data_IF_717683560892
#
_entry.id   IF_717683560892
#
_cell.length_a   1.000
_cell.length_b   1.000
_cell.length_c   1.000
_cell.angle_alpha   90.00
_cell.angle_beta   90.00
_cell.angle_gamma   90.00
#
_symmetry.space_group_name_H-M   'P 1'
#
loop_
_entity.id
_entity.type
_entity.pdbx_description
1 polymer ?
#
# COMPACT_ATOMS: atom_id res chain seq x y z
N UNK A 1 31.13 -37.18 -15.70
CA UNK A 1 31.12 -36.13 -17.15
C UNK A 1 29.53 -36.09 -17.37
N UNK A 2 29.50 -34.89 -16.46
CA UNK A 2 28.87 -33.79 -17.30
C UNK A 2 28.76 -32.50 -17.18
N UNK A 3 28.73 -31.99 -18.57
CA UNK A 3 29.33 -30.95 -18.48
C UNK A 3 28.69 -29.22 -18.23
N UNK A 4 29.97 -28.27 -17.90
CA UNK A 4 29.46 -26.84 -17.33
C UNK A 4 28.21 -26.27 -17.97
N UNK A 5 27.49 -25.95 -17.14
CA UNK A 5 26.21 -24.97 -18.13
C UNK A 5 27.03 -23.37 -17.14
N UNK A 6 27.17 -22.73 -18.42
CA UNK A 6 27.73 -21.49 -18.54
C UNK A 6 26.90 -20.41 -18.42
N UNK A 7 26.32 -20.01 -16.97
CA UNK A 7 25.29 -19.25 -16.87
C UNK A 7 26.10 -17.88 -16.66
N UNK A 8 25.89 -16.87 -17.62
CA UNK A 8 26.22 -15.73 -17.62
C UNK A 8 25.23 -14.82 -16.93
N UNK A 9 25.18 -14.20 -16.05
CA UNK A 9 24.45 -13.48 -15.00
C UNK A 9 24.33 -12.14 -16.20
N UNK A 10 23.08 -11.23 -16.28
CA UNK A 10 22.49 -10.47 -16.53
C UNK A 10 23.35 -9.17 -16.16
N UNK A 11 23.36 -8.23 -16.17
CA UNK A 11 24.68 -6.83 -15.65
C UNK A 11 23.74 -6.29 -14.65
N UNK A 12 22.68 -6.01 -14.01
CA UNK A 12 21.39 -6.06 -13.89
C UNK A 12 20.91 -6.80 -12.63
N UNK A 13 21.80 -7.23 -11.34
CA UNK A 13 21.15 -7.72 -10.69
C UNK A 13 19.67 -7.08 -9.96
N UNK A 14 18.53 -8.00 -9.71
CA UNK A 14 18.03 -8.26 -8.36
C UNK A 14 17.47 -9.25 -8.77
N UNK A 15 17.48 -10.38 -7.57
CA UNK A 15 16.75 -11.63 -6.88
C UNK A 15 15.52 -11.28 -6.56
N UNK A 16 13.99 -10.73 -6.99
CA UNK A 16 13.08 -10.44 -5.48
C UNK A 16 12.65 -12.17 -4.80
N UNK A 17 12.25 -12.28 -3.81
CA UNK A 17 11.52 -13.63 -3.07
C UNK A 17 10.40 -13.66 -3.69
N UNK A 18 10.20 -14.21 -4.86
CA UNK A 18 8.17 -14.57 -4.87
C UNK A 18 7.91 -15.23 -3.71
N UNK A 19 6.92 -14.54 -2.70
CA UNK A 19 5.92 -15.10 -1.82
C UNK A 19 4.59 -15.84 -2.43
N UNK A 20 4.04 -16.44 -1.55
CA UNK A 20 3.18 -17.59 -1.97
C UNK A 20 2.01 -17.08 -2.36
N UNK A 21 1.08 -17.59 -3.64
CA UNK A 21 0.39 -17.36 -4.06
C UNK A 21 -0.80 -16.67 -2.71
N UNK A 22 -1.57 -16.33 -2.43
CA UNK A 22 -2.69 -16.02 -2.51
C UNK A 22 -3.85 -15.09 -3.60
N UNK A 23 -4.73 -14.91 -3.77
CA UNK A 23 -5.93 -14.39 -4.57
C UNK A 23 -5.53 -13.55 -6.10
N UNK A 24 -6.16 -13.88 -7.03
CA UNK A 24 -6.12 -13.63 -8.13
C UNK A 24 -6.97 -12.17 -8.33
N UNK A 25 -6.03 -11.32 -8.13
CA UNK A 25 -6.91 -10.10 -8.03
C UNK A 25 -5.62 -9.31 -8.80
N UNK A 26 -6.73 -8.69 -10.30
CA UNK A 26 -6.37 -8.27 -11.07
C UNK A 26 -4.72 -7.41 -10.83
N UNK A 27 -3.60 -7.59 -11.14
CA UNK A 27 -2.75 -7.27 -11.39
C UNK A 27 -2.23 -6.28 -12.49
N UNK A 28 -2.65 -5.33 -12.12
CA UNK A 28 -2.61 -3.81 -12.94
C UNK A 28 -1.11 -3.69 -13.30
N UNK A 29 -0.24 -3.71 -14.45
CA UNK A 29 1.16 -3.27 -14.49
C UNK A 29 1.33 -1.94 -13.84
N UNK A 30 1.68 -1.43 -12.92
CA UNK A 30 1.99 -0.05 -12.13
C UNK A 30 2.27 0.86 -13.56
N UNK A 31 3.41 0.54 -14.38
CA UNK A 31 3.85 1.16 -15.53
C UNK A 31 3.20 1.56 -16.44
N UNK A 32 2.47 0.40 -17.01
CA UNK A 32 1.19 1.12 -18.09
C UNK A 32 -0.54 0.70 -17.89
N UNK A 33 -0.56 0.14 -16.39
CA UNK A 33 -1.95 0.29 -16.61
C UNK A 33 -2.41 -0.76 -16.46
N UNK A 34 -2.09 -2.00 -17.78
CA UNK A 34 -2.48 -3.11 -18.39
C UNK A 34 -2.99 -3.84 -17.38
N UNK A 35 -3.90 -5.02 -17.31
CA UNK A 35 -4.15 -5.72 -16.57
C UNK A 35 -2.83 -7.08 -17.01
N UNK A 36 -2.34 -7.45 -16.04
CA UNK A 36 -1.63 -8.75 -16.61
C UNK A 36 -2.84 -9.86 -16.33
N UNK A 37 -3.14 -10.32 -17.21
CA UNK A 37 -3.46 -12.04 -17.61
C UNK A 37 -2.41 -12.85 -16.81
N UNK A 38 -2.84 -13.19 -15.91
CA UNK A 38 -2.05 -14.36 -14.75
C UNK A 38 -1.27 -15.00 -15.53
N UNK A 39 -1.02 -15.60 -16.98
CA UNK A 39 0.01 -16.21 -17.42
C UNK A 39 0.93 -15.26 -18.70
N UNK A 40 1.80 -15.06 -18.27
CA UNK A 40 3.25 -15.03 -19.46
C UNK A 40 3.54 -12.99 -19.36
N UNK A 41 4.50 -12.90 -19.30
CA UNK A 41 6.06 -12.07 -19.38
C UNK A 41 4.95 -10.87 -20.07
N UNK A 42 4.73 -9.84 -19.32
CA UNK A 42 4.20 -8.53 -20.28
C UNK A 42 5.51 -8.04 -19.76
N UNK A 43 5.98 -7.79 -21.05
CA UNK A 43 6.90 -6.83 -21.81
C UNK A 43 6.36 -5.64 -21.79
N UNK A 44 6.54 -4.49 -20.70
CA UNK A 44 5.42 -3.46 -20.60
C UNK A 44 6.96 -2.56 -21.40
N UNK A 45 6.21 -2.19 -22.99
CA UNK A 45 6.82 -0.68 -23.20
C UNK A 45 7.20 0.49 -22.34
N UNK A 46 6.51 0.56 -21.52
CA UNK A 46 6.59 1.94 -20.71
C UNK A 46 7.76 1.84 -19.55
N UNK A 47 8.43 0.70 -19.68
CA UNK A 47 9.63 0.75 -19.21
C UNK A 47 10.97 1.52 -19.21
N UNK A 48 11.04 1.55 -20.36
CA UNK A 48 11.89 2.35 -21.11
C UNK A 48 11.58 3.45 -21.86
N UNK A 49 9.96 3.60 -21.56
CA UNK A 49 9.07 5.12 -22.36
C UNK A 49 9.52 6.48 -21.49
N UNK A 50 9.99 7.92 -21.68
CA UNK A 50 9.89 8.88 -21.00
C UNK A 50 8.82 9.62 -21.37
N UNK A 51 8.24 10.04 -19.81
CA UNK A 51 6.94 10.61 -19.51
C UNK A 51 7.46 11.93 -20.01
N UNK A 52 7.33 13.03 -21.03
CA UNK A 52 7.57 14.21 -21.45
C UNK A 52 7.07 15.32 -20.10
N UNK A 53 5.79 14.59 -19.48
CA UNK A 53 5.16 15.28 -18.65
C UNK A 53 5.99 15.88 -17.34
N UNK A 54 6.57 14.04 -16.70
CA UNK A 54 7.46 14.89 -15.22
C UNK A 54 8.76 14.31 -15.61
N UNK A 55 8.97 13.47 -16.97
CA UNK A 55 10.52 13.36 -17.14
C UNK A 55 11.17 12.39 -16.38
N UNK A 56 10.04 11.29 -16.11
CA UNK A 56 10.81 10.50 -15.78
C UNK A 56 10.58 9.00 -16.56
N UNK A 57 11.28 7.93 -16.52
CA UNK A 57 10.74 6.87 -17.24
C UNK A 57 9.92 5.76 -16.21
N UNK A 58 9.20 5.02 -16.95
CA UNK A 58 8.68 4.13 -16.51
C UNK A 58 6.87 3.79 -16.78
N UNK A 59 6.42 5.06 -17.50
CA UNK A 59 5.17 5.23 -17.93
C UNK A 59 4.64 6.00 -19.08
N UNK A 60 3.39 5.89 -19.64
CA UNK A 60 3.21 6.58 -20.55
C UNK A 60 2.90 8.11 -19.40
N UNK A 61 2.53 9.25 -20.33
CA UNK A 61 2.38 10.37 -20.23
C UNK A 61 1.15 10.13 -19.77
N UNK A 62 0.07 9.74 -20.23
CA UNK A 62 -1.41 9.67 -20.06
C UNK A 62 -1.40 8.89 -19.12
N UNK A 63 -0.32 8.26 -18.19
CA UNK A 63 -0.84 7.12 -17.31
C UNK A 63 0.10 8.08 -15.78
N UNK A 64 0.92 9.64 -16.19
CA UNK A 64 1.43 10.18 -15.24
C UNK A 64 0.69 10.46 -14.04
N UNK A 65 0.98 9.94 -13.10
CA UNK A 65 0.19 10.37 -11.59
C UNK A 65 0.76 12.02 -11.24
N UNK A 66 1.83 12.41 -11.52
CA UNK A 66 2.31 13.52 -11.35
C UNK A 66 1.69 14.83 -11.61
N UNK A 67 -0.05 14.66 -11.93
CA UNK A 67 -1.20 15.67 -11.70
C UNK A 67 -2.22 14.78 -10.65
N UNK A 68 -2.36 13.80 -10.02
CA UNK A 68 -3.39 13.38 -9.64
C UNK A 68 -3.35 13.59 -8.00
N UNK A 69 -2.09 14.51 -7.39
CA UNK A 69 -1.89 15.16 -6.32
C UNK A 69 -2.16 16.58 -6.43
N UNK A 70 -2.43 17.50 -6.97
CA UNK A 70 -3.21 18.55 -6.93
C UNK A 70 -4.47 18.55 -7.22
N UNK A 71 -4.76 17.79 -6.77
CA UNK A 71 -7.02 17.76 -7.04
C UNK A 71 -7.33 17.94 -5.17
N UNK A 72 -6.83 18.22 -4.43
CA UNK A 72 -7.12 18.54 -3.07
C UNK A 72 -7.95 20.09 -2.93
N UNK A 73 -8.35 20.57 -4.30
CA UNK A 73 -9.28 21.19 -4.75
C UNK A 73 -9.06 21.85 -5.78
N UNK A 74 -9.81 20.94 -7.12
CA UNK A 74 -10.58 21.20 -8.30
C UNK A 74 -10.76 22.80 -7.70
N UNK A 75 -9.89 23.84 -8.42
CA UNK A 75 -10.44 24.96 -8.20
C UNK A 75 -11.52 24.89 -9.80
N UNK A 76 -13.09 25.58 -9.57
CA UNK A 76 -13.61 25.10 -10.46
C UNK A 76 -13.11 25.42 -11.94
N UNK A 77 -13.00 24.93 -12.88
CA UNK A 77 -11.70 24.74 -13.66
C UNK A 77 -12.71 25.46 -14.67
N UNK A 78 -11.98 27.07 -14.65
CA UNK A 78 -12.97 28.50 -14.92
C UNK A 78 -12.80 28.32 -16.70
N UNK A 79 -14.15 27.50 -16.99
CA UNK A 79 -14.65 27.11 -18.03
C UNK A 79 -14.15 28.23 -19.27
N UNK A 80 -13.72 28.23 -20.68
CA UNK A 80 -13.06 28.95 -20.82
C UNK A 80 -13.96 30.39 -21.17
N UNK A 81 -14.16 31.29 -20.99
CA UNK A 81 -14.89 32.66 -21.22
C UNK A 81 -16.40 32.13 -22.80
N UNK A 82 -15.58 31.55 -23.75
CA UNK A 82 -15.79 31.21 -24.92
C UNK A 82 -16.81 29.82 -25.14
N UNK A 83 -16.25 28.50 -23.67
CA UNK A 83 -17.56 27.72 -24.02
C UNK A 83 -18.64 28.13 -22.61
N UNK A 84 -18.75 28.90 -21.39
CA UNK A 84 -19.98 29.67 -21.30
C UNK A 84 -20.82 30.70 -22.18
N UNK A 85 -20.08 31.46 -22.87
CA UNK A 85 -20.71 31.83 -24.11
C UNK A 85 -21.36 30.40 -25.28
N UNK A 86 -20.56 29.67 -25.40
CA UNK A 86 -20.97 28.82 -26.50
C UNK A 86 -22.52 28.14 -25.58
N UNK A 87 -22.01 27.51 -24.49
CA UNK A 87 -23.27 27.06 -23.88
C UNK A 87 -24.49 28.28 -23.73
N UNK A 88 -24.38 29.38 -23.03
CA UNK A 88 -25.35 30.28 -23.10
C UNK A 88 -26.24 30.39 -24.86
N UNK A 89 -25.39 30.96 -25.31
CA UNK A 89 -25.96 31.35 -27.13
C UNK A 89 -26.64 29.99 -27.52
N UNK A 90 -26.12 28.11 -27.10
CA UNK A 90 -27.17 27.29 -27.56
C UNK A 90 -28.03 27.04 -26.41
N UNK A 91 -28.21 28.00 -25.07
CA UNK A 91 -29.42 27.48 -24.36
C UNK A 91 -30.65 28.79 -24.82
N UNK A 92 -30.07 29.88 -25.10
CA UNK A 92 -30.70 30.88 -25.71
C UNK A 92 -31.49 30.63 -27.09
N UNK A 93 -30.91 30.13 -28.41
CA UNK A 93 -31.10 29.17 -29.71
C UNK A 93 -32.51 28.13 -29.46
N UNK A 94 -32.40 27.72 -28.24
CA UNK A 94 -32.64 26.38 -27.92
C UNK A 94 -34.23 26.93 -27.31
N UNK A 95 -34.30 28.23 -26.45
CA UNK A 95 -35.28 28.75 -25.87
C UNK A 95 -36.12 29.96 -26.98
N UNK A 96 -35.73 30.06 -27.99
CA UNK A 96 -36.06 30.55 -29.39
C UNK A 96 -36.35 30.12 -30.28
N UNK A 97 -36.22 28.82 -30.34
CA UNK A 97 -36.70 27.74 -31.60
C UNK A 97 -37.96 26.89 -30.35
N UNK A 98 -37.48 26.63 -29.44
CA UNK A 98 -39.44 26.63 -28.63
C UNK A 98 -39.74 27.67 -28.84
N UNK A 99 -41.01 27.42 -29.43
CA UNK A 99 -42.36 28.79 -29.18
C UNK A 99 -42.68 28.14 -27.71
N UNK A 100 -42.98 29.44 -27.40
CA UNK A 100 -43.30 29.32 -25.94
C UNK A 100 -44.84 28.94 -25.61
N UNK A 101 -45.34 28.74 -26.81
CA UNK A 101 -46.41 28.27 -27.41
C UNK A 101 -46.87 27.00 -26.81
N UNK A 102 -45.94 26.07 -26.47
CA UNK A 102 -45.63 24.64 -26.53
C UNK A 102 -45.60 24.21 -24.83
N UNK A 103 -45.50 25.39 -24.23
CA UNK A 103 -45.28 25.08 -22.53
C UNK A 103 -46.21 24.30 -22.06
N UNK A 104 -46.70 23.58 -21.26
CA UNK A 104 -48.18 22.78 -20.67
C UNK A 104 -48.63 23.96 -19.47
N UNK A 105 -47.82 25.14 -19.36
CA UNK A 105 -48.64 25.91 -18.10
C UNK A 105 -49.30 27.09 -18.88
N UNK A 106 -48.97 27.64 -20.16
CA UNK A 106 -50.37 28.07 -20.96
C UNK A 106 -51.53 28.16 -20.14
N UNK A 107 -51.98 29.03 -19.30
CA UNK A 107 -53.06 28.53 -18.89
C UNK A 107 -53.66 28.66 -17.01
N UNK A 108 -51.83 28.26 -16.26
CA UNK A 108 -52.37 28.42 -14.98
C UNK A 108 -52.19 30.00 -14.60
N UNK A 109 -52.80 30.60 -14.02
CA UNK A 109 -52.80 31.67 -13.18
C UNK A 109 -51.76 31.86 -12.51
N UNK A 110 -51.32 33.15 -12.10
CA UNK A 110 -49.61 32.96 -11.17
C UNK A 110 -50.24 32.97 -9.78
N UNK A 111 -51.13 32.93 -9.59
CA UNK A 111 -51.57 31.87 -7.98
C UNK A 111 -50.94 30.12 -8.25
N UNK A 112 -51.63 29.75 -9.27
CA UNK A 112 -51.55 28.23 -9.42
C UNK A 112 -50.08 27.93 -9.62
N UNK A 113 -49.43 29.04 -10.23
CA UNK A 113 -47.97 28.77 -10.62
C UNK A 113 -47.05 28.70 -9.13
N UNK A 114 -47.18 29.93 -8.90
CA UNK A 114 -46.70 30.01 -7.35
C UNK A 114 -47.06 28.94 -6.52
N UNK A 115 -48.12 28.24 -6.44
CA UNK A 115 -48.64 27.43 -5.43
C UNK A 115 -47.96 25.93 -6.08
N UNK A 116 -47.79 25.69 -7.27
CA UNK A 116 -46.66 24.41 -7.93
C UNK A 116 -45.56 24.65 -7.54
N UNK A 117 -44.90 25.79 -7.79
CA UNK A 117 -43.52 26.32 -7.70
C UNK A 117 -42.92 25.59 -6.19
N UNK A 118 -43.98 26.30 -5.29
CA UNK A 118 -44.21 26.28 -3.51
C UNK A 118 -43.99 24.31 -3.33
N UNK A 119 -44.61 23.89 -3.81
CA UNK A 119 -44.84 22.30 -3.46
C UNK A 119 -43.42 21.92 -4.58
N UNK A 120 -43.04 21.87 -5.37
CA UNK A 120 -41.94 21.01 -5.64
C UNK A 120 -40.26 22.02 -4.96
N UNK A 121 -40.74 23.17 -4.16
CA UNK A 121 -39.57 23.84 -3.42
C UNK A 121 -39.66 22.33 -2.29
N UNK A 122 -40.71 22.20 -1.39
CA UNK A 122 -40.87 21.31 -0.35
C UNK A 122 -40.54 19.76 -0.43
N UNK A 123 -40.92 19.18 -1.63
CA UNK A 123 -40.56 17.77 -2.28
C UNK A 123 -39.15 17.82 -2.42
N UNK A 124 -38.53 18.76 -2.84
CA UNK A 124 -36.69 18.94 -3.24
C UNK A 124 -36.43 19.59 -2.08
N UNK A 125 -36.89 20.04 -0.80
CA UNK A 125 -36.44 20.22 0.28
C UNK A 125 -36.41 18.98 1.46
N UNK A 126 -37.44 18.06 0.94
CA UNK A 126 -38.01 16.89 1.73
C UNK A 126 -36.66 16.26 1.05
N UNK A 127 -36.54 15.72 0.30
CA UNK A 127 -35.30 14.33 -0.64
C UNK A 127 -33.92 15.24 -0.50
N UNK A 128 -33.75 16.41 -0.43
CA UNK A 128 -32.52 16.72 0.73
C UNK A 128 -31.99 16.36 1.61
N UNK A 129 -33.28 16.40 2.56
CA UNK A 129 -33.31 16.20 4.24
C UNK A 129 -33.13 14.74 3.97
N UNK A 130 -33.57 13.85 3.11
CA UNK A 130 -33.81 12.58 3.37
C UNK A 130 -32.38 11.89 2.91
N UNK A 131 -31.60 12.69 1.79
CA UNK A 131 -30.58 13.02 1.61
C UNK A 131 -29.48 12.45 2.02
N UNK A 132 -29.25 13.65 2.93
CA UNK A 132 -28.35 13.90 4.23
C UNK A 132 -28.63 13.12 5.46
N UNK A 133 -29.69 12.25 5.56
CA UNK A 133 -30.03 11.31 6.64
C UNK A 133 -29.45 10.40 6.51
N UNK A 134 -29.48 9.98 4.90
CA UNK A 134 -29.24 8.63 4.60
C UNK A 134 -27.47 8.56 4.82
N UNK A 135 -26.90 9.58 4.12
CA UNK A 135 -25.65 10.11 4.64
C UNK A 135 -24.75 9.94 5.52
N UNK A 136 -25.76 10.91 6.79
CA UNK A 136 -25.09 10.43 8.20
C UNK A 136 -25.24 9.47 8.55
N UNK A 137 -26.27 8.65 8.72
CA UNK A 137 -26.15 7.06 9.07
C UNK A 137 -25.39 6.29 8.35
N UNK A 138 -24.98 6.59 6.78
CA UNK A 138 -23.40 5.96 6.53
C UNK A 138 -21.90 6.33 7.06
N UNK A 139 -22.30 7.74 7.30
CA UNK A 139 -20.93 7.81 8.21
C UNK A 139 -20.43 7.40 9.86
N UNK A 140 -21.79 7.33 10.22
CA UNK A 140 -22.20 6.98 11.87
C UNK A 140 -21.29 5.53 11.89
N UNK A 141 -22.26 4.65 10.57
CA UNK A 141 -21.49 3.08 10.70
C UNK A 141 -19.66 2.80 10.60
N UNK A 142 -20.03 4.10 9.43
CA UNK A 142 -17.92 3.95 8.97
C UNK A 142 -17.22 4.29 10.30
N UNK A 143 -17.87 5.74 11.39
CA UNK A 143 -17.41 5.56 12.69
C UNK A 143 -17.08 4.39 13.66
N UNK A 144 -18.17 3.97 14.25
CA UNK A 144 -18.55 2.55 14.15
C UNK A 144 -17.12 1.29 14.16
N UNK A 145 -17.25 1.29 12.57
CA UNK A 145 -16.62 0.48 12.14
C UNK A 145 -14.51 0.81 13.02
N UNK A 146 -14.43 2.10 12.54
CA UNK A 146 -13.03 2.77 13.16
C UNK A 146 -12.81 2.72 14.44
N UNK A 147 -13.76 2.61 15.17
CA UNK A 147 -13.76 3.01 16.61
C UNK A 147 -13.34 1.29 17.54
N UNK A 148 -13.93 0.29 16.20
CA UNK A 148 -13.69 -1.40 16.11
C UNK A 148 -12.75 -1.83 16.20
N UNK A 149 -12.09 -1.22 14.77
CA UNK A 149 -10.12 -1.04 14.73
C UNK A 149 -9.42 -0.49 15.09
N UNK A 150 -9.74 0.74 15.99
CA UNK A 150 -9.01 1.13 16.98
C UNK A 150 -8.43 0.50 18.46
N UNK A 151 -9.68 0.10 18.82
CA UNK A 151 -9.70 -1.36 19.72
C UNK A 151 -8.75 -2.28 19.64
N UNK A 152 -8.86 -2.88 18.28
CA UNK A 152 -7.79 -3.70 18.19
C UNK A 152 -6.74 -3.23 17.94
N UNK A 153 -6.72 -2.14 17.29
CA UNK A 153 -5.12 -1.57 17.57
C UNK A 153 -4.27 -1.76 18.70
N UNK A 154 -5.25 -1.41 19.83
CA UNK A 154 -4.61 -0.74 20.75
C UNK A 154 -4.08 -2.52 21.89
N UNK A 155 -5.18 -3.39 21.53
CA UNK A 155 -5.02 -5.01 22.01
C UNK A 155 -3.63 -5.45 21.54
N UNK A 156 -3.38 -4.76 19.86
CA UNK A 156 -1.72 -5.23 19.28
C UNK A 156 -0.79 -4.83 20.01
N UNK A 157 -1.11 -3.56 20.00
CA UNK A 157 -0.09 -2.25 20.95
C UNK A 157 0.92 -3.04 22.04
N UNK A 158 -0.43 -3.38 23.05
CA UNK A 158 -0.48 -4.13 24.39
C UNK A 158 0.84 -5.24 24.02
N UNK A 159 0.05 -6.13 23.10
CA UNK A 159 0.91 -6.85 22.95
C UNK A 159 2.50 -7.21 22.37
N UNK A 160 3.03 -6.18 21.50
CA UNK A 160 3.63 -5.97 21.43
C UNK A 160 4.85 -5.61 22.11
N UNK A 161 4.00 -4.61 23.08
CA UNK A 161 5.09 -4.13 24.43
C UNK A 161 5.47 -5.42 25.25
N UNK A 162 4.47 -6.56 25.84
CA UNK A 162 5.38 -8.13 26.54
C UNK A 162 5.77 -8.59 25.73
N UNK A 163 5.99 -8.68 24.09
CA UNK A 163 6.87 -9.52 22.67
C UNK A 163 8.54 -8.68 23.42
N UNK A 164 8.24 -7.24 23.33
CA UNK A 164 9.25 -6.85 23.62
C UNK A 164 9.78 -6.93 24.87
N UNK A 165 9.38 -6.88 25.92
CA UNK A 165 10.07 -7.26 27.43
C UNK A 165 10.46 -8.81 27.16
N UNK A 166 9.64 -9.72 26.71
CA UNK A 166 10.10 -11.04 26.76
C UNK A 166 11.45 -11.36 25.77
N UNK A 167 11.47 -10.23 24.66
CA UNK A 167 13.16 -10.58 24.26
C UNK A 167 13.79 -9.90 25.06
N UNK A 168 13.56 -8.94 25.29
CA UNK A 168 14.88 -8.50 26.26
C UNK A 168 15.14 -9.38 27.42
N UNK A 169 14.20 -10.07 27.70
CA UNK A 169 14.38 -11.19 29.10
C UNK A 169 15.45 -12.05 28.67
N UNK A 170 14.90 -12.68 27.08
CA UNK A 170 15.72 -13.87 26.49
C UNK A 170 17.18 -13.28 26.01
N UNK A 171 17.02 -11.80 25.34
CA UNK A 171 18.54 -11.47 24.81
C UNK A 171 19.59 -11.61 26.65
N UNK A 172 19.18 -11.14 27.56
CA UNK A 172 19.70 -11.31 28.91
C UNK A 172 20.56 -13.09 29.77
N UNK A 173 19.01 -13.28 29.36
CA UNK A 173 19.70 -15.15 29.70
C UNK A 173 20.96 -15.57 28.49
N UNK A 174 20.55 -15.36 27.20
CA UNK A 174 21.62 -15.58 26.31
C UNK A 174 22.94 -14.92 26.48
N UNK A 175 23.05 -13.70 26.80
CA UNK A 175 24.41 -13.30 27.61
C UNK A 175 24.64 -14.38 28.49
N UNK A 176 23.77 -13.83 29.35
CA UNK A 176 24.63 -14.96 30.95
C UNK A 176 25.01 -16.07 30.23
N UNK A 177 24.45 -17.10 29.58
CA UNK A 177 25.22 -18.45 28.68
C UNK A 177 26.29 -18.15 28.48
N UNK A 178 26.33 -17.11 27.36
CA UNK A 178 27.46 -16.46 26.69
C UNK A 178 29.11 -16.69 27.59
N UNK A 179 28.78 -15.87 28.71
CA UNK A 179 29.89 -15.56 29.57
C UNK A 179 30.39 -16.51 30.57
N UNK A 180 29.09 -17.66 31.01
CA UNK A 180 29.14 -18.95 31.69
C UNK A 180 29.88 -20.08 30.93
N UNK A 181 29.91 -19.75 29.36
CA UNK A 181 30.62 -20.91 28.38
C UNK A 181 31.98 -20.03 28.23
N UNK A 182 32.12 -19.05 28.23
CA UNK A 182 34.00 -18.15 27.96
C UNK A 182 34.35 -18.35 29.48
N UNK A 183 33.61 -18.63 31.03
CA UNK A 183 34.27 -19.01 31.97
C UNK A 183 34.61 -20.51 31.84
N UNK A 184 33.88 -21.00 31.31
CA UNK A 184 34.32 -23.06 30.89
C UNK A 184 35.34 -23.06 30.31
N UNK A 185 35.63 -22.62 29.06
CA UNK A 185 36.42 -22.56 28.37
C UNK A 185 37.87 -22.23 28.88
N UNK A 186 37.79 -21.03 29.40
CA UNK A 186 39.02 -20.54 30.15
C UNK A 186 39.58 -21.67 31.51
N UNK A 187 38.52 -21.57 32.36
CA UNK A 187 38.80 -22.74 33.49
C UNK A 187 39.42 -24.34 32.81
N UNK A 188 38.43 -24.49 32.21
CA UNK A 188 38.89 -26.44 31.75
C UNK A 188 39.78 -26.50 30.82
N UNK A 189 39.87 -26.14 29.72
CA UNK A 189 41.00 -26.24 28.52
C UNK A 189 42.22 -26.10 29.18
N UNK A 190 43.25 -25.05 30.47
CA UNK A 190 43.95 -25.02 30.63
C UNK A 190 44.03 -26.49 31.72
N UNK A 191 43.19 -26.80 32.11
CA UNK A 191 43.49 -28.40 33.69
C UNK A 191 43.51 -29.33 32.29
N UNK A 192 42.71 -29.43 31.19
CA UNK A 192 43.18 -30.19 30.29
C UNK A 192 44.22 -30.31 29.41
N UNK A 193 44.58 -29.36 29.25
CA UNK A 193 46.24 -29.00 29.12
C UNK A 193 47.40 -29.26 29.78
N UNK A 194 47.06 -29.38 31.05
CA UNK A 194 47.91 -29.48 32.37
C UNK A 194 47.83 -31.01 31.99
N UNK A 195 46.39 -31.83 32.18
CA UNK A 195 46.73 -33.39 32.46
C UNK A 195 47.01 -33.88 31.24
N UNK A 196 47.28 -33.55 29.58
CA UNK A 196 47.87 -33.87 28.62
C UNK A 196 49.51 -33.96 28.87
N UNK A 197 49.66 -32.68 29.45
CA UNK A 197 51.27 -32.79 29.90
C UNK A 197 51.84 -33.61 30.69
N UNK A 198 51.12 -33.83 31.99
CA UNK A 198 51.51 -34.80 32.69
C UNK A 198 51.37 -36.32 32.45
N UNK A 199 50.69 -36.70 31.36
CA UNK A 199 50.30 -37.77 31.00
C UNK A 199 51.78 -38.34 29.52
N UNK A 200 52.23 -36.82 28.87
CA UNK A 200 52.91 -37.15 27.75
C UNK A 200 54.46 -36.92 29.23
N UNK A 201 54.39 -36.99 30.19
CA UNK A 201 55.82 -36.71 31.25
C UNK A 201 55.99 -38.47 31.78
N UNK A 202 55.23 -38.66 32.03
CA UNK A 202 54.73 -40.47 32.61
C UNK A 202 54.56 -41.29 31.28
N UNK A 203 54.72 -40.69 29.91
CA UNK A 203 54.90 -42.01 28.99
C UNK A 203 56.85 -41.66 28.41
N UNK A 204 57.15 -40.27 28.78
CA UNK A 204 58.67 -40.62 28.11
C UNK A 204 59.75 -41.09 29.32
N UNK A 205 59.53 -41.21 30.71
CA UNK A 205 59.43 -41.82 31.92
C UNK A 205 59.48 -43.33 31.35
N UNK A 206 58.45 -44.18 31.40
CA UNK A 206 58.31 -45.26 30.58
C UNK A 206 58.94 -45.39 29.96
N UNK A 207 58.95 -44.81 28.60
CA UNK A 207 59.75 -45.11 27.23
C UNK A 207 61.62 -45.29 27.89
N UNK A 208 62.17 -44.32 28.99
CA UNK A 208 63.79 -44.51 29.20
C UNK A 208 63.26 -45.73 29.71
N UNK A 209 63.03 -46.22 30.86
CA UNK A 209 62.93 -47.38 31.58
C UNK A 209 62.75 -48.57 31.15
N UNK A 210 62.24 -48.44 29.65
CA UNK A 210 62.00 -49.79 28.52
C UNK A 210 63.44 -49.89 28.27
N UNK A 211 64.62 -48.77 27.91
CA UNK A 211 65.79 -48.75 27.06
C UNK A 211 66.70 -49.35 28.21
N UNK A 212 66.80 -49.42 29.31
CA UNK A 212 68.09 -49.72 30.44
C UNK A 212 67.43 -50.87 30.61
#
# INVERSE_FOLDING_TARGET
>A
MEGPWNYQPCRNGHPFPMRKADTCLDFLCKYCGKTLNVFTYHRCYAINAYCYKCRHHGHFARMCSFHAKSCENPKPKKKSKSKIQRDSDRMRTFMEKKQMSQFPFQGLEDKELSAFTCSIQDESAKLHINKLKASHRNSLKEIAVLKGEKSELDTVKKENVILKNNLDTLNLERLQHVQLIQKIEHELIPVELKNFEIEIVRLKEENLNLKH
#
